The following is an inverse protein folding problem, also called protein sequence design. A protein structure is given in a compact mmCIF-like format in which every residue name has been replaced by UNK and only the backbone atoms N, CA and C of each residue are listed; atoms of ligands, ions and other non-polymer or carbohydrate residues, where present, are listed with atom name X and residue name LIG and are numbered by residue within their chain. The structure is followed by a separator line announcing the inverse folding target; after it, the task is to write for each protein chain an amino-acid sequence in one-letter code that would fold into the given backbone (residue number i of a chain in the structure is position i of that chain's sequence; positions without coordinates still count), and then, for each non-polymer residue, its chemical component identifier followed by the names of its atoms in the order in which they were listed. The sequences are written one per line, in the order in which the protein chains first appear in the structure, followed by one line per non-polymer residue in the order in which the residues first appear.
data_IF_263739764914
#
_entry.id   IF_263739764914
#
_cell.length_a   1.000
_cell.length_b   1.000
_cell.length_c   1.000
_cell.angle_alpha   90.00
_cell.angle_beta   90.00
_cell.angle_gamma   90.00
#
_symmetry.space_group_name_H-M   'P 1'
#
loop_
_entity.id
_entity.type
_entity.pdbx_description
1 polymer ?
#
# COMPACT_ATOMS: atom_id res chain seq x y z
N UNK A 1 20.18 42.08 22.85
CA UNK A 1 20.24 41.67 21.53
C UNK A 1 19.85 40.09 21.37
N UNK A 2 19.52 39.14 21.32
CA UNK A 2 19.46 37.87 20.86
C UNK A 2 19.51 37.55 19.68
N UNK A 3 20.58 36.28 19.61
CA UNK A 3 20.88 35.46 18.73
C UNK A 3 19.86 34.57 17.88
N UNK A 4 19.71 34.82 16.57
CA UNK A 4 18.82 33.74 16.17
C UNK A 4 18.72 32.43 16.18
N UNK A 5 18.47 31.10 16.63
CA UNK A 5 18.97 29.91 16.07
C UNK A 5 18.62 29.21 15.54
N UNK A 6 19.64 28.94 14.59
CA UNK A 6 19.92 28.32 13.31
C UNK A 6 19.33 27.43 13.03
N UNK A 7 17.95 27.26 12.17
CA UNK A 7 17.46 25.67 11.53
C UNK A 7 18.10 24.94 11.04
N UNK A 8 18.52 23.79 11.97
CA UNK A 8 19.47 22.45 10.93
C UNK A 8 18.62 21.71 9.93
N UNK A 9 18.73 22.61 8.35
CA UNK A 9 17.72 21.88 7.61
C UNK A 9 17.77 20.33 7.41
N UNK A 10 16.58 19.45 7.54
CA UNK A 10 16.47 18.06 7.22
C UNK A 10 16.91 17.64 6.13
N UNK A 11 18.04 16.71 6.32
CA UNK A 11 18.60 16.49 4.67
C UNK A 11 17.37 15.68 4.51
N UNK A 12 16.48 16.04 3.27
CA UNK A 12 15.32 14.99 2.09
C UNK A 12 16.93 13.74 1.88
N UNK A 13 16.77 12.93 2.37
CA UNK A 13 17.72 11.67 1.58
C UNK A 13 16.38 11.28 0.47
N UNK A 14 17.17 12.05 -1.16
CA UNK A 14 16.62 11.75 -2.21
C UNK A 14 17.37 10.23 -2.27
N UNK A 15 16.30 8.67 -1.87
CA UNK A 15 16.63 7.77 -2.02
C UNK A 15 16.78 7.83 -3.97
N UNK A 16 18.31 7.36 -4.58
CA UNK A 16 18.74 6.94 -5.52
C UNK A 16 18.12 6.27 -6.74
N UNK A 17 16.91 5.55 -6.02
CA UNK A 17 16.07 4.70 -6.70
C UNK A 17 14.97 5.53 -7.56
N UNK A 18 14.67 6.56 -7.38
CA UNK A 18 14.15 6.86 -7.96
C UNK A 18 14.50 7.41 -9.32
N UNK A 19 15.94 7.33 -9.86
CA UNK A 19 16.37 7.34 -11.21
C UNK A 19 16.19 5.93 -12.02
N UNK A 20 16.00 4.99 -11.81
CA UNK A 20 15.90 3.81 -12.23
C UNK A 20 14.07 3.59 -12.62
N UNK A 21 13.37 3.68 -12.32
CA UNK A 21 12.25 3.57 -12.99
C UNK A 21 11.82 4.32 -14.16
N UNK A 22 11.97 5.20 -14.38
CA UNK A 22 12.15 6.64 -14.96
C UNK A 22 12.75 5.69 -17.16
N UNK A 23 13.03 4.69 -16.47
CA UNK A 23 13.76 4.31 -17.94
C UNK A 23 13.29 2.58 -18.35
N UNK A 24 12.36 2.69 -17.45
CA UNK A 24 11.50 1.33 -17.90
C UNK A 24 10.34 1.49 -19.18
N UNK A 25 9.88 2.65 -19.43
CA UNK A 25 8.53 3.08 -19.70
C UNK A 25 8.88 2.66 -21.44
N UNK A 26 10.18 2.69 -22.06
CA UNK A 26 10.46 2.88 -23.42
C UNK A 26 10.79 1.38 -23.86
N UNK A 27 10.54 0.00 -22.98
CA UNK A 27 11.14 -1.16 -23.40
C UNK A 27 10.25 -2.35 -23.61
N UNK A 28 8.97 -1.78 -22.79
CA UNK A 28 7.62 -3.27 -22.66
C UNK A 28 6.22 -2.54 -23.78
N UNK A 29 6.00 -3.68 -24.95
CA UNK A 29 4.86 -3.58 -25.33
C UNK A 29 3.48 -3.19 -24.57
N UNK A 30 3.68 -4.03 -23.22
CA UNK A 30 2.33 -4.74 -22.39
C UNK A 30 2.47 -4.76 -21.25
N UNK A 31 2.11 -4.36 -20.27
CA UNK A 31 1.72 -4.66 -18.27
C UNK A 31 2.05 -6.14 -18.15
N UNK A 32 1.29 -7.02 -19.28
CA UNK A 32 1.54 -8.51 -18.91
C UNK A 32 2.92 -8.98 -19.40
N UNK A 33 3.73 -8.23 -19.93
CA UNK A 33 4.89 -8.44 -20.18
C UNK A 33 5.97 -8.27 -19.57
N UNK A 34 5.67 -7.39 -18.78
CA UNK A 34 6.36 -6.91 -17.21
C UNK A 34 6.21 -7.89 -16.11
N UNK A 35 4.75 -8.03 -16.02
CA UNK A 35 4.46 -9.20 -15.11
C UNK A 35 4.98 -10.01 -15.13
N UNK A 36 4.87 -11.22 -16.50
CA UNK A 36 5.48 -12.14 -16.38
C UNK A 36 7.40 -12.18 -16.51
N UNK A 37 8.43 -10.76 -16.61
CA UNK A 37 9.38 -11.15 -16.42
C UNK A 37 9.71 -10.64 -15.02
N UNK A 38 8.81 -10.02 -14.18
CA UNK A 38 9.38 -9.50 -12.53
C UNK A 38 8.82 -10.04 -11.55
N UNK A 39 9.61 -10.55 -10.46
CA UNK A 39 8.60 -10.91 -9.14
C UNK A 39 8.01 -10.23 -8.33
N UNK A 40 7.33 -10.78 -7.86
CA UNK A 40 5.89 -10.46 -6.83
C UNK A 40 6.31 -8.97 -6.22
N UNK A 41 7.67 -8.71 -5.88
CA UNK A 41 8.34 -7.74 -5.24
C UNK A 41 8.57 -6.45 -6.14
N UNK A 42 8.73 -6.79 -6.86
CA UNK A 42 8.72 -5.67 -8.00
C UNK A 42 7.35 -4.51 -8.04
N UNK A 43 6.51 -5.18 -8.15
CA UNK A 43 5.05 -5.08 -7.67
C UNK A 43 4.44 -3.59 -6.70
N UNK A 44 5.59 -4.77 -5.59
CA UNK A 44 5.15 -4.44 -4.01
C UNK A 44 5.89 -2.79 -4.18
N UNK A 45 7.44 -2.99 -4.67
CA UNK A 45 7.87 -1.26 -4.95
C UNK A 45 7.16 -0.31 -5.24
N UNK A 46 6.47 -1.07 -6.54
CA UNK A 46 5.99 0.21 -7.92
C UNK A 46 4.29 0.76 -6.68
N UNK A 47 3.62 -0.25 -5.96
CA UNK A 47 2.15 -0.13 -5.11
C UNK A 47 2.53 0.84 -3.99
N UNK A 48 4.01 0.60 -3.28
CA UNK A 48 4.56 1.34 -2.48
C UNK A 48 4.59 2.45 -2.72
N UNK A 49 5.37 3.19 -3.45
CA UNK A 49 5.61 4.77 -4.47
C UNK A 49 4.23 4.68 -5.07
N UNK A 50 3.82 4.39 -5.74
CA UNK A 50 2.51 4.76 -6.24
C UNK A 50 1.87 5.38 -4.79
N UNK A 51 1.49 4.57 -4.19
CA UNK A 51 0.89 4.79 -2.96
C UNK A 51 1.45 5.41 -1.93
N UNK A 52 2.58 6.14 -2.26
CA UNK A 52 2.89 7.15 -0.90
C UNK A 52 2.75 8.69 -1.97
N UNK A 53 3.20 8.60 -2.83
CA UNK A 53 2.88 9.75 -4.29
C UNK A 53 1.73 10.13 -4.00
N UNK A 54 0.24 9.47 -3.83
CA UNK A 54 -1.07 9.38 -4.16
C UNK A 54 -1.30 10.50 -2.41
N UNK A 55 -0.79 9.42 -1.85
CA UNK A 55 -1.18 10.14 -0.34
C UNK A 55 -0.38 11.62 -0.36
N UNK A 56 0.12 11.87 -0.48
CA UNK A 56 1.11 13.05 -0.67
C UNK A 56 0.34 14.41 -1.22
N UNK A 57 -0.54 13.82 -2.40
CA UNK A 57 -0.69 14.74 -3.52
C UNK A 57 -2.15 15.56 -2.85
N UNK A 58 -2.53 13.82 -2.56
CA UNK A 58 -4.21 14.63 -1.72
C UNK A 58 -4.24 15.03 -0.04
N UNK A 59 -2.73 14.90 0.63
CA UNK A 59 -2.71 16.09 1.71
C UNK A 59 -2.34 17.68 0.91
N UNK A 60 -1.67 17.78 -0.01
CA UNK A 60 -1.59 19.18 -1.41
C UNK A 60 -2.90 19.48 -1.31
N UNK A 61 -3.80 18.34 -1.96
CA UNK A 61 -5.07 18.80 -2.24
C UNK A 61 -6.11 19.25 -1.33
N UNK A 62 -5.89 18.95 0.12
CA UNK A 62 -6.71 19.14 1.08
C UNK A 62 -7.68 18.29 0.88
N UNK A 63 -7.41 16.78 0.35
CA UNK A 63 -8.60 15.37 -0.11
C UNK A 63 -7.91 14.64 1.29
N UNK A 64 -9.40 14.37 1.99
CA UNK A 64 -8.96 12.72 3.01
C UNK A 64 -8.67 12.27 2.16
N UNK A 65 -8.38 11.32 2.90
CA UNK A 65 -7.98 10.08 3.12
C UNK A 65 -8.23 8.80 3.80
N UNK A 66 -8.34 7.62 3.34
CA UNK A 66 -9.18 6.95 3.91
C UNK A 66 -8.04 5.94 4.49
N UNK A 67 -7.69 5.32 5.27
CA UNK A 67 -6.87 3.99 5.70
C UNK A 67 -7.38 3.14 6.73
N UNK A 68 -6.86 1.87 6.60
CA UNK A 68 -7.10 1.02 8.18
C UNK A 68 -5.80 1.28 9.09
N UNK A 69 -6.53 1.69 10.13
CA UNK A 69 -5.95 1.70 11.70
C UNK A 69 -6.54 1.20 12.99
N UNK A 70 -5.80 0.60 13.28
CA UNK A 70 -6.47 -0.34 14.87
C UNK A 70 -7.76 -0.82 14.72
N UNK A 71 -7.53 -1.43 13.25
CA UNK A 71 -9.44 -2.48 13.06
C UNK A 71 -10.28 -1.58 13.11
N UNK A 72 -10.08 -0.28 12.43
CA UNK A 72 -11.20 0.23 11.78
C UNK A 72 -10.74 0.84 10.52
N UNK A 73 -11.66 0.88 9.60
CA UNK A 73 -11.01 2.32 8.68
C UNK A 73 -11.75 3.43 9.14
N UNK A 74 -10.49 4.73 8.97
CA UNK A 74 -10.57 5.70 9.26
C UNK A 74 -10.47 6.91 8.24
N UNK A 75 -11.37 7.88 8.33
CA UNK A 75 -10.55 8.99 7.33
C UNK A 75 -10.30 10.19 7.73
N UNK A 76 -8.73 10.55 7.45
CA UNK A 76 -7.99 11.72 8.13
C UNK A 76 -8.09 12.59 6.91
N UNK A 77 -8.76 13.89 7.90
CA UNK A 77 -8.62 14.92 6.63
C UNK A 77 -7.87 15.60 7.02
N UNK A 78 -7.53 16.23 5.89
CA UNK A 78 -6.74 17.65 5.63
C UNK A 78 -6.12 18.54 7.10
N UNK A 79 -6.96 18.98 7.82
CA UNK A 79 -7.14 19.68 8.66
C UNK A 79 -6.25 18.96 10.17
N UNK A 80 -6.37 17.39 9.87
CA UNK A 80 -5.81 16.41 11.11
C UNK A 80 -7.23 15.91 12.06
N UNK A 81 -7.79 15.88 11.30
CA UNK A 81 -9.11 15.50 12.02
C UNK A 81 -9.05 14.07 11.51
N UNK A 82 -9.53 12.99 12.53
CA UNK A 82 -9.65 11.61 12.10
C UNK A 82 -11.27 11.24 12.68
N UNK A 83 -11.76 10.76 11.27
CA UNK A 83 -12.87 10.41 11.67
C UNK A 83 -13.31 8.89 11.47
N UNK A 84 -13.79 8.23 12.39
CA UNK A 84 -13.80 6.23 12.37
C UNK A 84 -15.13 6.29 11.52
N UNK A 85 -14.89 5.71 10.14
CA UNK A 85 -15.89 5.45 9.42
C UNK A 85 -16.58 3.96 9.84
N UNK A 86 -15.94 2.99 9.70
CA UNK A 86 -16.62 1.59 10.57
C UNK A 86 -15.20 0.81 10.66
N UNK A 87 -15.50 -0.33 11.68
CA UNK A 87 -14.67 -1.51 12.24
C UNK A 87 -14.51 -2.26 10.99
N UNK A 88 -13.48 -3.16 11.18
CA UNK A 88 -13.06 -3.92 10.11
C UNK A 88 -13.17 -4.92 11.07
N UNK A 89 -14.67 -5.77 10.62
CA UNK A 89 -14.87 -7.05 11.27
C UNK A 89 -13.78 -7.98 10.66
N UNK A 90 -12.86 -8.44 11.72
CA UNK A 90 -12.09 -9.52 11.59
C UNK A 90 -13.39 -10.56 11.37
N UNK A 91 -13.66 -11.46 9.87
CA UNK A 91 -14.57 -12.81 9.76
C UNK A 91 -13.34 -13.52 10.14
N UNK A 92 -12.99 -14.10 11.01
CA UNK A 92 -12.38 -15.32 11.09
C UNK A 92 -13.09 -16.21 10.42
N UNK A 93 -13.32 -16.46 9.18
CA UNK A 93 -13.71 -17.48 7.97
C UNK A 93 -12.54 -18.47 8.75
N UNK A 94 -13.44 -19.52 9.70
CA UNK A 94 -12.50 -20.59 9.91
C UNK A 94 -12.29 -21.27 8.45
N UNK A 95 -10.98 -21.20 7.76
CA UNK A 95 -10.26 -21.96 7.17
C UNK A 95 -9.67 -23.53 8.33
N UNK A 96 -10.76 -23.97 7.98
CA UNK A 96 -11.04 -25.44 8.30
C UNK A 96 -9.74 -26.01 7.16
N UNK A 97 -8.23 -26.06 8.47
CA UNK A 97 -7.19 -26.31 6.94
C UNK A 97 -7.43 -28.16 7.03
N UNK A 98 -8.08 -28.30 6.44
CA UNK A 98 -8.55 -30.23 6.41
C UNK A 98 -7.23 -30.28 5.97
N UNK A 99 -6.40 -30.98 6.44
CA UNK A 99 -5.38 -31.86 6.38
C UNK A 99 -5.62 -32.97 5.76
N UNK A 100 -5.69 -32.75 4.05
CA UNK A 100 -5.83 -34.21 3.39
C UNK A 100 -4.67 -35.52 3.36
N UNK A 101 -5.26 -36.31 3.71
CA UNK A 101 -3.97 -37.70 3.22
C UNK A 101 -4.46 -38.48 2.28
N UNK A 102 -3.48 -38.59 1.51
CA UNK A 102 -4.10 -39.72 0.18
C UNK A 102 -5.21 -40.79 0.67
N UNK A 103 -5.43 -40.72 -0.55
CA UNK A 103 -7.38 -41.74 -0.07
C UNK A 103 -8.54 -40.73 0.71
N UNK A 104 -7.82 -39.66 0.72
CA UNK A 104 -9.61 -39.09 1.22
C UNK A 104 -10.15 -38.55 0.59
N UNK A 105 -11.55 -39.18 0.62
CA UNK A 105 -12.43 -39.08 -0.53
C UNK A 105 -13.92 -37.68 0.00
N UNK A 106 -14.04 -37.06 -1.36
CA UNK A 106 -14.96 -35.73 -0.78
C UNK A 106 -16.15 -35.53 -1.36
N UNK A 107 -17.22 -35.81 -0.17
CA UNK A 107 -18.09 -35.58 -0.60
C UNK A 107 -19.03 -34.41 -0.70
N UNK A 108 -19.48 -33.88 -1.68
CA UNK A 108 -19.98 -32.43 -1.81
C UNK A 108 -21.11 -32.32 -2.60
N UNK A 109 -22.06 -31.71 -1.72
CA UNK A 109 -23.52 -31.55 -1.60
C UNK A 109 -23.38 -30.31 -2.96
N UNK A 110 -24.18 -31.01 -4.29
CA UNK A 110 -24.36 -30.14 -5.17
C UNK A 110 -25.57 -29.09 -4.17
N UNK A 111 -25.01 -27.34 -3.83
CA UNK A 111 -26.11 -26.48 -4.04
C UNK A 111 -26.51 -25.77 -5.39
#
# INVERSE_FOLDING_TARGET
MANPKRKKGTKLRISSTGMFYRRLESRYSSLSEVEDKHDKQFFTEIARSAAANAINENKALNIPIVVAEDGWVVQKNSNGDVERLSKIEQHTTAINKRVFTKGTVLHVKKG
#
